data_IF_450816318279
#
_entry.id   IF_450816318279
#
_cell.length_a   1.000
_cell.length_b   1.000
_cell.length_c   1.000
_cell.angle_alpha   90.00
_cell.angle_beta   90.00
_cell.angle_gamma   90.00
#
_symmetry.space_group_name_H-M   'P 1'
#
loop_
_entity.id
_entity.type
_entity.pdbx_description
1 polymer ?
#
# COMPACT_ATOMS: atom_id res chain seq x y z
N UNK A 1 5.61 23.51 50.94
CA UNK A 1 4.14 24.16 51.60
C UNK A 1 3.41 25.15 50.56
N UNK A 2 2.54 24.72 50.22
CA UNK A 2 1.60 25.79 49.98
C UNK A 2 0.16 25.07 49.28
N UNK A 3 -0.90 24.31 50.59
CA UNK A 3 -2.33 24.05 49.11
C UNK A 3 -2.69 25.10 49.46
N UNK A 4 -4.02 24.97 48.16
CA UNK A 4 -5.08 25.35 47.78
C UNK A 4 -5.65 24.96 47.00
N UNK A 5 -7.00 23.46 46.70
CA UNK A 5 -8.13 23.87 47.07
C UNK A 5 -9.31 24.48 45.83
N UNK A 6 -9.41 23.53 45.27
CA UNK A 6 -11.05 23.27 45.00
C UNK A 6 -11.94 24.53 45.00
N UNK A 7 -12.41 24.27 43.36
CA UNK A 7 -13.76 24.68 42.95
C UNK A 7 -14.52 23.81 41.58
N UNK A 8 -14.76 22.60 42.03
CA UNK A 8 -16.41 22.46 42.14
C UNK A 8 -17.36 22.90 41.40
N UNK A 9 -18.11 22.24 40.60
CA UNK A 9 -19.26 22.04 40.43
C UNK A 9 -19.89 23.22 38.86
N UNK A 10 -20.46 22.92 37.75
CA UNK A 10 -22.28 23.01 37.28
C UNK A 10 -22.27 21.56 36.52
N UNK A 11 -23.26 20.71 36.94
CA UNK A 11 -23.90 20.04 36.60
C UNK A 11 -25.53 20.50 35.77
N UNK A 12 -25.34 20.88 34.64
CA UNK A 12 -26.94 21.18 33.75
C UNK A 12 -27.33 19.68 33.48
N UNK A 13 -27.91 18.68 33.95
CA UNK A 13 -29.19 17.90 33.29
C UNK A 13 -30.67 18.19 32.74
N UNK A 14 -30.89 17.66 31.82
CA UNK A 14 -32.22 17.54 31.30
C UNK A 14 -32.46 17.44 29.79
N UNK A 15 -32.39 16.36 29.20
CA UNK A 15 -33.52 15.57 29.01
C UNK A 15 -34.60 16.30 27.48
N UNK A 16 -35.04 15.25 26.73
CA UNK A 16 -36.17 15.02 26.22
C UNK A 16 -36.06 13.89 24.49
N UNK A 17 -36.28 12.97 24.77
CA UNK A 17 -37.08 12.17 24.63
C UNK A 17 -37.84 12.05 23.13
N UNK A 18 -37.72 10.91 22.79
CA UNK A 18 -38.50 10.73 21.44
C UNK A 18 -38.56 9.05 20.86
N UNK A 19 -39.34 8.29 21.62
CA UNK A 19 -39.64 7.43 21.00
C UNK A 19 -41.19 7.17 20.10
N UNK A 20 -41.00 6.60 19.31
CA UNK A 20 -42.81 6.44 18.30
C UNK A 20 -42.03 5.10 17.54
N UNK A 21 -42.71 3.69 17.57
CA UNK A 21 -43.84 3.26 17.66
C UNK A 21 -44.47 3.03 15.97
N UNK A 22 -44.27 1.46 15.79
CA UNK A 22 -45.62 0.83 14.73
C UNK A 22 -45.92 0.54 13.93
N UNK A 23 -45.39 -0.60 12.56
CA UNK A 23 -46.53 -1.16 12.42
C UNK A 23 -45.62 -2.60 11.92
N UNK A 24 -45.96 -3.50 12.56
CA UNK A 24 -47.42 -4.57 11.91
C UNK A 24 -47.44 -5.05 11.09
N UNK A 25 -47.01 -6.32 10.57
CA UNK A 25 -48.37 -7.29 9.52
C UNK A 25 -47.82 -7.10 7.60
N UNK A 26 -48.22 -8.18 7.12
CA UNK A 26 -48.17 -9.33 6.90
C UNK A 26 -48.13 -9.45 5.52
N UNK A 27 -47.41 -10.61 4.62
CA UNK A 27 -48.04 -11.86 3.69
C UNK A 27 -47.01 -12.27 3.13
N UNK A 28 -47.28 -13.84 3.50
CA UNK A 28 -46.76 -15.05 2.87
C UNK A 28 -47.77 -14.96 1.33
N UNK A 29 -47.16 -16.05 0.35
CA UNK A 29 -47.74 -16.79 -0.68
C UNK A 29 -47.79 -16.07 -1.96
N UNK A 30 -47.28 -16.37 -3.42
CA UNK A 30 -47.04 -18.11 -3.57
C UNK A 30 -46.19 -18.02 -5.17
N UNK A 31 -45.54 -18.84 -5.27
CA UNK A 31 -45.60 -19.58 -7.06
C UNK A 31 -44.93 -18.94 -8.18
N UNK A 32 -43.61 -19.36 -8.37
CA UNK A 32 -43.53 -20.85 -9.56
C UNK A 32 -44.03 -20.69 -10.43
N UNK A 33 -43.01 -20.31 -11.88
CA UNK A 33 -43.18 -20.90 -13.25
C UNK A 33 -42.01 -21.63 -13.63
N UNK A 34 -41.82 -23.04 -13.89
CA UNK A 34 -41.06 -23.56 -14.62
C UNK A 34 -41.04 -23.48 -16.19
N UNK A 35 -39.99 -23.61 -17.00
CA UNK A 35 -40.01 -23.56 -18.24
C UNK A 35 -38.70 -24.08 -19.12
N UNK A 36 -39.20 -26.05 -18.85
CA UNK A 36 -38.23 -26.93 -19.43
C UNK A 36 -38.06 -26.27 -20.73
N UNK A 37 -37.67 -27.17 -21.57
CA UNK A 37 -37.12 -26.84 -23.39
C UNK A 37 -36.02 -27.53 -23.84
N UNK A 38 -35.73 -28.75 -23.79
CA UNK A 38 -34.67 -29.77 -24.42
C UNK A 38 -34.11 -29.65 -26.08
N UNK A 39 -33.59 -30.16 -26.31
CA UNK A 39 -33.09 -30.79 -27.63
C UNK A 39 -31.69 -30.22 -28.26
N UNK A 40 -30.47 -30.73 -28.09
CA UNK A 40 -29.63 -31.96 -28.76
C UNK A 40 -29.67 -31.45 -29.95
N UNK A 41 -28.16 -31.40 -31.24
CA UNK A 41 -27.22 -32.83 -31.61
C UNK A 41 -26.44 -32.24 -32.27
N UNK A 42 -25.48 -32.79 -31.96
CA UNK A 42 -24.51 -33.56 -33.38
C UNK A 42 -23.69 -32.50 -34.37
N UNK A 43 -22.10 -32.52 -34.13
CA UNK A 43 -21.49 -33.89 -34.39
C UNK A 43 -20.83 -33.59 -35.71
N UNK A 44 -19.89 -33.16 -36.40
CA UNK A 44 -19.06 -33.79 -37.13
C UNK A 44 -17.30 -33.21 -37.47
N UNK A 45 -16.41 -34.19 -37.29
CA UNK A 45 -15.11 -34.36 -37.51
C UNK A 45 -14.86 -33.86 -39.35
N UNK A 46 -13.72 -33.55 -39.62
CA UNK A 46 -13.07 -34.65 -40.64
C UNK A 46 -11.92 -33.81 -40.88
N UNK A 47 -10.56 -34.30 -41.06
CA UNK A 47 -9.17 -34.67 -41.16
C UNK A 47 -8.58 -34.36 -42.60
N UNK A 48 -7.65 -34.09 -42.93
CA UNK A 48 -6.40 -34.09 -44.16
C UNK A 48 -5.76 -33.18 -44.58
N UNK A 49 -4.23 -33.42 -44.45
CA UNK A 49 -3.49 -33.90 -44.81
C UNK A 49 -2.98 -33.50 -46.28
N UNK A 50 -1.13 -33.52 -46.34
CA UNK A 50 -0.42 -33.24 -47.34
C UNK A 50 0.45 -31.76 -47.76
N UNK A 51 1.45 -32.23 -46.83
CA UNK A 51 3.11 -32.26 -46.91
C UNK A 51 3.89 -31.51 -48.89
N UNK A 52 4.90 -31.20 -48.78
CA UNK A 52 6.17 -31.16 -49.58
C UNK A 52 5.44 -29.42 -50.53
N UNK A 53 6.44 -28.76 -50.80
CA UNK A 53 8.14 -29.19 -50.73
C UNK A 53 9.05 -27.46 -51.61
N UNK A 54 9.91 -27.78 -50.90
CA UNK A 54 11.24 -27.36 -51.75
C UNK A 54 11.69 -25.69 -51.66
N UNK A 55 12.37 -24.60 -50.47
CA UNK A 55 13.70 -24.61 -51.19
C UNK A 55 14.41 -23.58 -52.07
N UNK A 56 14.66 -22.62 -51.26
CA UNK A 56 15.60 -21.36 -52.12
C UNK A 56 16.87 -20.73 -50.84
N UNK A 57 17.84 -21.27 -51.01
CA UNK A 57 19.10 -20.44 -50.25
C UNK A 57 19.38 -19.02 -50.86
N UNK A 58 19.49 -18.25 -49.35
CA UNK A 58 20.23 -16.94 -49.80
C UNK A 58 21.37 -17.08 -49.10
N UNK A 59 22.28 -17.51 -48.73
CA UNK A 59 23.53 -17.19 -47.78
C UNK A 59 23.71 -15.45 -48.02
N UNK A 60 23.74 -14.80 -47.40
CA UNK A 60 25.01 -13.64 -46.73
C UNK A 60 25.72 -13.84 -45.34
N UNK A 61 26.51 -13.61 -45.57
CA UNK A 61 27.59 -13.46 -43.71
C UNK A 61 27.83 -12.29 -43.80
N UNK A 62 27.55 -11.84 -42.72
CA UNK A 62 28.96 -11.33 -41.98
C UNK A 62 28.31 -10.26 -41.04
N UNK A 63 29.18 -10.45 -39.50
CA UNK A 63 29.67 -10.14 -38.50
C UNK A 63 28.57 -9.09 -37.68
N UNK A 64 28.83 -9.77 -36.28
CA UNK A 64 28.26 -8.48 -35.25
C UNK A 64 27.74 -9.14 -34.07
N UNK A 65 27.54 -10.25 -33.75
CA UNK A 65 26.77 -10.73 -32.47
C UNK A 65 27.87 -10.85 -31.09
N UNK A 66 28.45 -9.59 -30.45
CA UNK A 66 28.57 -9.69 -29.27
C UNK A 66 27.44 -9.90 -28.02
N UNK A 67 27.20 -10.74 -27.62
CA UNK A 67 26.27 -11.08 -26.35
C UNK A 67 27.23 -12.20 -25.67
N UNK A 68 27.93 -11.19 -24.93
CA UNK A 68 28.29 -10.99 -23.21
C UNK A 68 27.93 -12.43 -22.23
N UNK A 69 29.24 -13.23 -22.03
CA UNK A 69 29.53 -14.54 -21.04
C UNK A 69 29.27 -14.39 -20.33
N UNK A 70 28.21 -15.76 -19.43
CA UNK A 70 27.42 -15.85 -18.63
C UNK A 70 28.59 -15.96 -17.16
N UNK A 71 28.46 -14.81 -16.49
CA UNK A 71 29.29 -13.92 -15.29
C UNK A 71 28.51 -15.17 -14.03
N UNK A 72 28.69 -16.33 -13.94
CA UNK A 72 29.02 -16.75 -12.48
C UNK A 72 28.98 -15.50 -11.65
N UNK A 73 27.90 -14.90 -11.11
CA UNK A 73 28.52 -14.01 -9.78
C UNK A 73 28.32 -14.52 -8.97
N UNK A 74 29.64 -14.30 -8.15
CA UNK A 74 29.93 -15.07 -6.87
C UNK A 74 29.08 -14.36 -5.90
N UNK A 75 28.16 -15.16 -5.27
CA UNK A 75 27.90 -15.26 -3.84
C UNK A 75 28.62 -14.91 -2.90
N UNK A 76 29.33 -13.93 -2.71
CA UNK A 76 29.68 -13.52 -1.74
C UNK A 76 28.80 -12.85 -0.45
N UNK A 77 28.94 -13.04 -0.03
CA UNK A 77 28.98 -13.09 1.67
C UNK A 77 28.80 -11.76 2.04
N UNK A 78 27.61 -11.13 1.66
CA UNK A 78 27.89 -9.44 2.31
C UNK A 78 27.01 -9.31 3.78
N UNK A 79 28.28 -9.63 4.58
CA UNK A 79 28.37 -9.02 5.85
C UNK A 79 27.46 -7.68 5.94
N UNK A 80 26.59 -8.34 7.40
CA UNK A 80 25.60 -7.63 8.06
C UNK A 80 26.05 -5.99 8.84
N UNK A 81 27.26 -5.25 7.72
CA UNK A 81 27.49 -4.13 8.33
C UNK A 81 27.94 -3.42 7.13
N UNK A 82 27.41 -2.24 6.65
CA UNK A 82 26.98 -1.41 7.41
C UNK A 82 25.96 -0.51 6.64
N UNK A 83 24.40 -1.11 6.34
CA UNK A 83 23.81 0.08 6.44
C UNK A 83 23.17 1.27 7.58
N UNK A 84 23.01 2.59 7.27
CA UNK A 84 22.96 3.40 8.23
C UNK A 84 21.84 3.26 8.99
N UNK A 85 21.78 3.77 10.11
CA UNK A 85 20.46 3.82 10.64
C UNK A 85 19.31 5.17 10.16
N UNK A 86 18.26 4.48 9.71
CA UNK A 86 17.27 4.77 9.24
C UNK A 86 16.86 6.49 10.06
N UNK A 87 16.36 7.69 9.78
CA UNK A 87 16.54 8.39 10.27
C UNK A 87 14.82 9.25 9.78
N UNK A 88 13.97 9.70 10.87
CA UNK A 88 12.49 9.95 10.53
C UNK A 88 12.56 11.31 10.28
N UNK A 89 11.78 11.67 9.00
CA UNK A 89 11.95 12.83 8.64
C UNK A 89 10.27 13.71 8.80
N UNK A 90 10.16 14.60 8.90
CA UNK A 90 8.89 15.42 9.16
C UNK A 90 8.61 15.93 7.44
N UNK A 91 7.46 16.30 6.92
CA UNK A 91 7.22 16.23 5.94
C UNK A 91 7.43 17.87 5.90
N UNK A 92 7.83 18.43 4.58
CA UNK A 92 7.74 19.46 4.54
C UNK A 92 6.23 20.44 4.59
N UNK A 93 5.08 20.03 4.58
CA UNK A 93 3.85 21.03 4.84
C UNK A 93 4.09 21.19 6.61
N UNK A 94 4.17 19.87 7.28
CA UNK A 94 4.11 20.17 8.23
C UNK A 94 5.21 20.64 9.47
N UNK A 95 6.01 20.73 8.41
CA UNK A 95 7.60 21.78 8.87
C UNK A 95 7.21 23.21 8.76
N UNK A 96 6.40 23.48 7.99
CA UNK A 96 5.81 24.88 7.43
C UNK A 96 4.69 25.05 8.75
N UNK A 97 4.06 24.52 8.86
CA UNK A 97 3.57 24.93 10.15
C UNK A 97 3.61 24.69 11.60
N UNK A 98 5.25 24.34 11.64
CA UNK A 98 5.89 24.38 13.21
C UNK A 98 5.44 23.02 13.63
N UNK A 99 5.17 21.77 13.48
CA UNK A 99 5.22 20.32 13.65
C UNK A 99 6.33 20.10 13.35
N UNK A 100 6.68 19.41 14.74
CA UNK A 100 8.64 18.62 14.37
C UNK A 100 8.01 17.45 15.43
N UNK A 101 9.29 16.86 15.30
CA UNK A 101 8.89 14.84 16.40
C UNK A 101 8.13 15.11 17.84
N UNK A 102 8.85 15.92 18.44
CA UNK A 102 8.60 16.32 19.82
C UNK A 102 7.53 16.89 20.20
N UNK A 103 6.81 17.87 19.19
CA UNK A 103 5.59 18.29 19.88
C UNK A 103 4.07 17.79 18.77
N UNK A 104 4.47 16.75 18.12
CA UNK A 104 3.28 15.63 17.59
C UNK A 104 3.44 14.08 17.94
N UNK A 105 1.93 13.62 18.06
CA UNK A 105 2.18 12.47 18.69
C UNK A 105 2.82 11.26 17.74
N UNK A 106 2.05 11.52 16.21
CA UNK A 106 2.29 10.71 15.43
C UNK A 106 3.75 10.44 15.11
N UNK A 107 4.62 11.50 14.61
CA UNK A 107 5.81 11.73 14.63
C UNK A 107 6.83 11.03 15.84
N UNK A 108 6.44 11.67 17.57
CA UNK A 108 6.98 11.15 18.36
C UNK A 108 6.87 9.39 18.14
N UNK A 109 5.67 8.76 17.71
CA UNK A 109 5.74 7.31 18.20
C UNK A 109 6.26 6.72 17.02
N UNK A 110 6.39 7.32 15.49
CA UNK A 110 6.73 6.91 14.23
C UNK A 110 8.83 7.15 15.02
N UNK A 111 9.04 7.71 15.43
CA UNK A 111 10.40 8.05 16.00
C UNK A 111 10.87 6.63 16.39
N UNK A 112 9.65 6.03 17.95
CA UNK A 112 9.96 5.10 18.32
C UNK A 112 10.10 3.48 18.09
N UNK A 113 9.21 3.43 16.47
CA UNK A 113 9.29 2.51 15.29
C UNK A 113 10.52 2.85 14.73
N UNK A 114 11.27 3.88 14.15
CA UNK A 114 12.23 3.90 14.02
C UNK A 114 13.35 3.43 14.83
N UNK A 115 13.73 3.58 16.07
CA UNK A 115 14.54 3.06 16.92
C UNK A 115 14.45 2.23 17.27
N UNK A 116 12.99 1.25 17.05
CA UNK A 116 12.80 -0.37 17.10
C UNK A 116 13.59 -0.95 16.03
N UNK A 117 13.29 -0.64 14.58
CA UNK A 117 13.84 -1.39 13.88
C UNK A 117 15.05 -0.30 12.15
N UNK A 118 16.00 0.35 13.20
CA UNK A 118 16.76 1.19 12.35
C UNK A 118 17.15 1.17 11.01
N UNK A 119 16.92 -0.24 11.15
CA UNK A 119 17.64 -1.18 8.87
C UNK A 119 16.37 -1.01 8.38
N UNK A 120 14.83 -0.71 8.37
CA UNK A 120 13.81 -1.06 7.98
C UNK A 120 13.96 -0.33 6.44
N UNK A 121 13.95 -1.02 5.82
CA UNK A 121 13.66 -0.90 3.78
C UNK A 121 14.69 -2.17 3.15
N UNK A 122 14.51 -1.61 1.73
CA UNK A 122 15.21 -2.57 1.18
C UNK A 122 16.41 -2.12 0.74
N UNK A 123 18.06 -2.97 0.67
CA UNK A 123 18.87 -1.95 0.72
C UNK A 123 18.51 -1.49 -0.85
N UNK A 124 18.91 -0.57 -1.33
CA UNK A 124 19.35 -0.17 -2.64
C UNK A 124 18.15 0.49 -3.55
N UNK A 125 16.92 0.49 -2.23
CA UNK A 125 15.79 0.64 -2.61
C UNK A 125 14.91 1.97 -2.69
N UNK A 126 13.69 1.62 -3.56
CA UNK A 126 12.63 2.72 -2.61
C UNK A 126 11.26 1.84 -1.94
N UNK A 127 10.80 1.73 -0.68
CA UNK A 127 10.41 0.89 -0.33
C UNK A 127 9.35 1.62 0.74
N UNK A 128 7.62 1.16 0.85
CA UNK A 128 6.32 1.56 1.39
C UNK A 128 5.98 0.38 2.64
N UNK A 129 5.94 0.77 3.37
CA UNK A 129 5.72 -0.20 4.65
C UNK A 129 4.29 0.37 5.37
N UNK A 130 2.84 -0.18 5.05
CA UNK A 130 1.64 0.27 6.24
C UNK A 130 1.98 0.11 7.23
N UNK A 131 1.64 0.90 8.25
CA UNK A 131 1.92 0.87 9.64
C UNK A 131 1.10 1.30 10.68
N UNK A 132 0.32 1.73 10.55
CA UNK A 132 -1.27 1.51 11.89
C UNK A 132 -2.36 2.56 11.07
N UNK A 133 -3.41 2.61 11.54
CA UNK A 133 -4.50 3.25 11.33
C UNK A 133 -4.79 4.28 12.08
N UNK A 134 -5.09 5.56 11.46
CA UNK A 134 -5.11 6.61 11.87
C UNK A 134 -6.93 7.45 11.87
N UNK A 135 -7.51 7.40 12.75
CA UNK A 135 -8.65 7.72 13.11
C UNK A 135 -9.18 9.76 13.22
N UNK A 136 -9.68 9.77 12.55
CA UNK A 136 -9.79 11.75 13.06
C UNK A 136 -11.04 11.74 13.50
N UNK A 137 -11.50 13.10 13.94
CA UNK A 137 -12.23 13.51 15.00
C UNK A 137 -13.67 13.38 14.29
N UNK A 138 -13.84 13.25 13.22
CA UNK A 138 -15.04 13.51 12.16
C UNK A 138 -15.35 11.47 11.85
N UNK A 139 -14.48 11.11 11.87
CA UNK A 139 -14.83 9.42 12.07
C UNK A 139 -14.27 9.28 10.92
N UNK A 140 -13.36 9.42 9.84
CA UNK A 140 -13.19 9.42 8.38
C UNK A 140 -11.63 8.73 8.88
N UNK A 141 -11.39 7.94 8.38
CA UNK A 141 -9.96 6.87 8.31
C UNK A 141 -8.98 6.80 7.39
N UNK A 142 -7.56 7.18 8.23
CA UNK A 142 -6.15 6.59 7.03
C UNK A 142 -5.59 5.75 7.09
N UNK A 143 -4.79 5.04 6.37
CA UNK A 143 -3.90 4.28 6.74
C UNK A 143 -2.51 4.59 6.67
N UNK A 144 -1.71 4.63 7.66
CA UNK A 144 -0.22 5.53 8.03
C UNK A 144 0.53 4.50 7.04
N UNK A 145 1.54 5.14 6.07
CA UNK A 145 2.51 4.42 5.85
C UNK A 145 3.74 5.33 6.04
N UNK A 146 5.23 4.38 6.22
CA UNK A 146 6.57 4.69 5.98
C UNK A 146 6.75 4.56 4.62
N UNK A 147 7.22 5.50 3.63
CA UNK A 147 7.71 6.05 2.40
C UNK A 147 9.59 5.51 3.12
N UNK A 148 10.65 4.66 2.54
CA UNK A 148 11.64 4.77 3.09
C UNK A 148 12.55 4.69 1.92
N UNK A 149 13.48 5.64 1.83
CA UNK A 149 15.00 5.85 0.96
C UNK A 149 15.73 4.75 1.22
N UNK A 150 16.14 3.89 0.58
CA UNK A 150 17.75 3.23 0.68
C UNK A 150 18.53 3.63 -0.39
N UNK A 151 18.35 4.60 -1.49
CA UNK A 151 19.04 4.91 -2.93
C UNK A 151 19.98 5.69 -2.34
N UNK A 152 20.89 5.85 -2.83
CA UNK A 152 22.45 6.26 -2.65
C UNK A 152 22.55 7.54 -3.07
N UNK A 153 20.92 8.20 -3.21
CA UNK A 153 20.40 9.66 -3.74
C UNK A 153 19.24 9.92 -3.19
N UNK A 154 19.04 11.24 -2.48
CA UNK A 154 17.87 12.19 -1.99
C UNK A 154 16.98 12.25 -3.39
N UNK A 155 15.56 11.65 -2.75
CA UNK A 155 14.60 11.62 -4.09
C UNK A 155 13.42 12.62 -3.73
N UNK A 156 12.11 13.00 -4.93
CA UNK A 156 11.42 13.36 -5.15
C UNK A 156 10.12 13.20 -5.81
N UNK A 157 9.37 13.80 -6.07
CA UNK A 157 8.45 13.49 -6.74
C UNK A 157 7.85 12.30 -7.44
N UNK A 158 7.62 11.54 -6.38
CA UNK A 158 7.68 10.15 -5.79
C UNK A 158 6.36 9.34 -6.41
N UNK A 159 6.26 8.58 -7.83
CA UNK A 159 4.83 8.00 -7.83
C UNK A 159 4.79 6.49 -8.17
N UNK A 160 3.65 5.78 -8.13
CA UNK A 160 3.79 4.39 -8.38
C UNK A 160 2.10 4.20 -8.04
N UNK A 161 1.98 2.70 -8.54
CA UNK A 161 0.25 2.24 -8.29
C UNK A 161 0.73 1.33 -7.08
N UNK A 162 -0.07 1.42 -5.80
CA UNK A 162 -0.05 0.71 -4.70
C UNK A 162 -1.15 -0.61 -4.71
N UNK A 163 -0.44 -2.06 -4.21
CA UNK A 163 -1.86 -3.15 -4.26
C UNK A 163 -1.32 -3.29 -2.94
N UNK A 164 -2.29 -3.03 -2.05
CA UNK A 164 -2.76 -3.83 -0.67
C UNK A 164 -3.89 -4.78 0.06
N UNK A 165 -3.33 -5.90 0.12
CA UNK A 165 -4.41 -6.73 0.05
C UNK A 165 -4.25 -8.18 1.06
N UNK A 166 -5.24 -9.39 1.27
CA UNK A 166 -5.12 -10.25 1.91
C UNK A 166 -5.00 -11.76 0.73
N UNK A 167 -3.46 -12.30 0.47
CA UNK A 167 -3.44 -12.94 -0.63
C UNK A 167 -4.04 -14.59 -0.67
N UNK A 168 -4.97 -14.78 0.48
CA UNK A 168 -5.85 -15.72 1.25
C UNK A 168 -7.15 -15.41 0.63
N UNK A 169 -7.74 -14.67 0.94
CA UNK A 169 -9.34 -14.00 1.00
C UNK A 169 -9.04 -13.85 -0.68
N UNK A 170 -8.14 -12.87 -1.26
CA UNK A 170 -8.02 -12.26 -2.82
C UNK A 170 -8.73 -10.86 -2.24
N UNK A 171 -9.16 -10.24 -0.93
CA UNK A 171 -9.85 -8.80 -0.89
C UNK A 171 -8.91 -7.84 -0.72
N UNK A 172 -8.86 -6.99 -1.23
CA UNK A 172 -8.08 -5.50 -1.31
C UNK A 172 -8.16 -4.35 -0.74
N UNK A 173 -7.72 -3.78 0.21
CA UNK A 173 -7.85 -1.87 0.56
C UNK A 173 -7.62 -1.34 -0.58
N UNK A 174 -6.49 -1.41 -1.70
CA UNK A 174 -6.20 -0.68 -2.43
C UNK A 174 -5.71 -1.95 -3.50
N UNK A 175 -5.78 -1.46 -4.50
CA UNK A 175 -6.01 -2.44 -6.12
C UNK A 175 -5.45 -1.47 -7.06
N UNK A 176 -4.16 -1.42 -7.37
CA UNK A 176 -3.58 -0.45 -8.32
C UNK A 176 -3.97 0.63 -8.07
N UNK A 177 -4.00 1.38 -6.83
CA UNK A 177 -4.13 2.66 -6.46
C UNK A 177 -3.09 3.75 -6.63
N UNK A 178 -2.99 4.82 -7.84
CA UNK A 178 -2.03 5.57 -7.80
C UNK A 178 -1.72 6.82 -6.67
N UNK A 179 -0.62 6.27 -5.97
CA UNK A 179 -0.11 7.17 -4.93
C UNK A 179 0.59 8.44 -5.57
N UNK A 180 0.44 9.51 -5.38
CA UNK A 180 1.74 10.88 -5.76
C UNK A 180 2.48 11.46 -4.93
N UNK A 181 3.50 11.20 -3.91
CA UNK A 181 4.20 12.03 -3.37
C UNK A 181 5.31 13.16 -3.97
N UNK A 182 4.35 14.63 -3.76
CA UNK A 182 5.12 15.39 -4.44
C UNK A 182 6.12 15.75 -3.78
N UNK A 183 6.76 16.65 -3.77
CA UNK A 183 8.32 17.96 -2.71
C UNK A 183 7.44 18.67 -2.65
N UNK A 184 6.38 19.31 -3.30
CA UNK A 184 5.63 20.00 -1.98
C UNK A 184 5.17 20.02 -0.72
N UNK A 185 5.16 18.74 -0.96
CA UNK A 185 4.40 18.37 0.17
C UNK A 185 4.87 17.53 1.50
N UNK A 186 5.87 16.35 0.83
CA UNK A 186 6.80 15.73 1.14
C UNK A 186 8.05 16.54 1.43
N UNK A 187 8.90 17.00 0.80
CA UNK A 187 9.95 17.71 0.52
C UNK A 187 10.91 16.63 0.15
N UNK A 188 12.34 17.04 -0.22
CA UNK A 188 13.01 15.78 -0.89
C UNK A 188 13.46 15.23 0.45
N UNK A 189 12.78 14.04 -0.04
CA UNK A 189 13.52 12.33 0.88
C UNK A 189 14.33 12.42 0.86
N UNK A 190 15.35 12.16 2.22
CA UNK A 190 16.94 12.03 2.22
C UNK A 190 17.46 10.77 2.06
N UNK A 191 18.66 10.56 1.59
CA UNK A 191 18.93 8.94 1.83
C UNK A 191 19.13 8.57 3.30
N UNK A 192 18.90 7.23 3.33
CA UNK A 192 18.81 6.54 5.07
C UNK A 192 17.87 7.50 5.29
N UNK A 193 16.58 7.66 4.84
CA UNK A 193 15.28 8.60 5.98
C UNK A 193 14.37 7.91 5.13
N UNK A 194 13.38 8.11 6.36
CA UNK A 194 12.02 7.61 5.94
C UNK A 194 10.70 8.43 6.32
N UNK A 195 10.02 8.85 5.75
CA UNK A 195 8.60 10.17 5.85
C UNK A 195 7.33 9.26 5.34
N UNK A 196 6.48 9.66 7.05
CA UNK A 196 5.27 9.23 6.96
C UNK A 196 4.27 9.79 5.42
N UNK A 197 3.15 8.71 5.25
CA UNK A 197 2.21 9.98 4.45
C UNK A 197 1.00 8.85 4.64
N UNK A 198 -0.33 9.48 4.61
CA UNK A 198 -1.48 8.45 4.76
C UNK A 198 -2.38 8.83 3.38
N UNK A 199 -3.17 7.42 3.22
CA UNK A 199 -4.09 7.39 2.89
C UNK A 199 -5.24 7.53 2.85
N UNK A 200 -6.43 7.66 2.61
CA UNK A 200 -7.78 7.48 3.54
C UNK A 200 -8.62 6.17 3.04
N UNK A 201 -9.04 5.25 3.59
CA UNK A 201 -9.47 4.54 3.60
C UNK A 201 -10.86 4.34 4.20
N UNK A 202 -11.63 3.51 3.40
CA UNK A 202 -13.31 3.01 3.99
C UNK A 202 -13.14 2.30 5.63
N UNK A 203 -14.46 2.42 6.12
CA UNK A 203 -14.39 1.68 7.63
C UNK A 203 -14.68 0.29 7.33
N UNK A 204 -14.56 -0.35 6.07
CA UNK A 204 -15.06 -1.68 5.92
C UNK A 204 -12.99 -2.35 5.31
N UNK A 205 -12.46 -1.42 4.93
CA UNK A 205 -10.93 -1.50 4.69
C UNK A 205 -10.10 -1.44 6.01
N UNK A 206 -10.21 -1.46 7.65
CA UNK A 206 -9.92 -1.69 8.77
C UNK A 206 -9.66 -2.89 9.02
N UNK A 207 -10.91 -3.54 8.90
CA UNK A 207 -11.08 -4.91 9.54
C UNK A 207 -10.35 -5.88 8.30
N UNK A 208 -10.25 -5.44 7.15
CA UNK A 208 -9.39 -5.98 6.46
C UNK A 208 -7.73 -5.70 6.54
N UNK A 209 -7.48 -4.50 7.03
CA UNK A 209 -5.89 -4.16 7.58
C UNK A 209 -5.53 -5.03 8.67
N UNK A 210 -6.63 -4.99 9.78
CA UNK A 210 -6.24 -6.12 10.77
C UNK A 210 -5.92 -7.09 11.09
N UNK A 211 -6.50 -7.92 9.63
CA UNK A 211 -6.48 -9.70 9.45
C UNK A 211 -5.35 -9.38 8.64
N UNK A 212 -4.44 -8.54 7.81
CA UNK A 212 -3.41 -8.62 7.35
C UNK A 212 -2.11 -9.26 8.32
N UNK A 213 -1.24 -9.98 7.69
CA UNK A 213 0.17 -10.69 8.12
C UNK A 213 1.17 -10.85 7.21
N UNK A 214 2.58 -10.84 8.17
CA UNK A 214 3.64 -10.99 7.17
C UNK A 214 3.69 -12.15 6.11
N UNK A 215 2.47 -13.49 6.34
CA UNK A 215 2.52 -14.53 5.06
C UNK A 215 0.94 -14.13 4.17
N UNK A 216 -0.02 -12.89 4.88
CA UNK A 216 -1.43 -12.96 3.84
C UNK A 216 -0.87 -11.59 2.84
N UNK A 217 0.00 -10.74 3.45
CA UNK A 217 -0.40 -9.30 2.86
C UNK A 217 0.48 -9.32 1.45
N UNK A 218 -0.58 -9.05 0.28
CA UNK A 218 -0.13 -8.95 -0.46
C UNK A 218 0.68 -7.02 -0.63
N UNK A 219 1.60 -6.57 -0.71
CA UNK A 219 1.87 -5.72 -0.99
C UNK A 219 3.26 -5.58 -1.67
N UNK A 220 2.24 -4.26 -2.85
CA UNK A 220 3.58 -4.38 -4.21
C UNK A 220 3.65 -2.53 -4.79
N UNK A 221 4.34 -2.58 -5.23
CA UNK A 221 4.64 -1.06 -5.73
C UNK A 221 4.67 -1.45 -7.36
N UNK A 222 4.01 -0.86 -7.71
CA UNK A 222 4.25 -0.90 -9.17
C UNK A 222 4.14 0.37 -9.98
N UNK A 223 4.80 0.42 -11.50
CA UNK A 223 4.79 1.90 -12.50
C UNK A 223 5.34 2.33 -11.67
N UNK A 224 6.82 2.31 -10.91
CA UNK A 224 6.96 3.36 -9.96
C UNK A 224 8.03 4.43 -10.67
N UNK A 225 7.86 5.45 -10.77
CA UNK A 225 8.98 7.01 -11.38
C UNK A 225 9.12 7.69 -9.54
N UNK A 226 10.63 7.96 -9.94
CA UNK A 226 11.00 8.99 -8.57
C UNK A 226 12.09 9.78 -9.61
N UNK A 227 11.73 10.56 -8.83
CA UNK A 227 13.25 12.16 -9.33
C UNK A 227 14.13 12.19 -8.22
N UNK A 228 15.57 11.86 -8.91
CA UNK A 228 16.62 12.05 -8.53
C UNK A 228 16.59 13.32 -8.28
N UNK A 229 17.32 13.72 -6.60
CA UNK A 229 17.83 15.27 -6.25
C UNK A 229 19.44 15.42 -6.63
N UNK A 230 19.70 15.91 -7.72
CA UNK A 230 20.99 16.23 -8.24
C UNK A 230 21.83 17.33 -7.87
#
# INVERSE_FOLDING_TARGET
MKKIVVSMFLILIISISGCSTSSEETSDIEEAETNEGTEESENNQTETNDTEDENDENEIVDEGTNTVETDEVNAEDQSSSAIPDLQLQVQKIDEEEGITIENNEIYSQLASVVEADPKAGIPNDFSVYPHDIIEYDDGSLSLLFLAVNRLHAPIKNISFDLTLGNTETGEYIFDQHRVELEETFMGILETDSTVPFMIDIYPEDEDLFIQLTNQTTDLRLENADVDLDE
#
